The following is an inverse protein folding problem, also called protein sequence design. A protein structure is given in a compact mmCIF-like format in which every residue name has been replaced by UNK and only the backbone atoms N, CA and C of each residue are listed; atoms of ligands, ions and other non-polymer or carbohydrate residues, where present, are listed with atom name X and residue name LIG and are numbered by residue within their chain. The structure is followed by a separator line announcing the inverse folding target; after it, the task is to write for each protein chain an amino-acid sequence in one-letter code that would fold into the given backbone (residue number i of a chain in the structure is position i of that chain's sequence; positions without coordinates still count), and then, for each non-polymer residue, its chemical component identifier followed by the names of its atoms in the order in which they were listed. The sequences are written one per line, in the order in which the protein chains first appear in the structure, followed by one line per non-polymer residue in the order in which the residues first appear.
data_IF_614995370307
#
_entry.id   IF_614995370307
#
_cell.length_a   1.000
_cell.length_b   1.000
_cell.length_c   1.000
_cell.angle_alpha   90.00
_cell.angle_beta   90.00
_cell.angle_gamma   90.00
#
_symmetry.space_group_name_H-M   'P 1'
#
loop_
_entity.id
_entity.type
_entity.pdbx_description
1 polymer ?
#
# COMPACT_ATOMS: atom_id res chain seq x y z
N UNK A 1 19.17 -30.08 9.72
CA UNK A 1 18.48 -28.74 9.16
C UNK A 1 17.56 -28.22 9.79
N UNK A 2 16.54 -28.80 10.42
CA UNK A 2 15.59 -28.61 11.42
C UNK A 2 16.15 -27.52 12.51
N UNK A 3 17.68 -28.04 13.04
CA UNK A 3 18.03 -27.07 14.40
C UNK A 3 18.37 -26.10 13.70
N UNK A 4 18.81 -25.69 12.50
CA UNK A 4 19.03 -24.04 11.87
C UNK A 4 18.42 -23.04 12.09
N UNK A 5 16.87 -23.59 11.59
CA UNK A 5 15.90 -22.15 11.54
C UNK A 5 15.16 -22.48 13.05
N UNK A 6 15.78 -22.73 14.15
CA UNK A 6 14.79 -22.70 15.98
C UNK A 6 15.94 -21.66 16.01
N UNK A 7 17.13 -21.64 15.79
CA UNK A 7 18.85 -21.23 16.36
C UNK A 7 18.44 -19.54 15.69
N UNK A 8 18.04 -19.44 14.31
CA UNK A 8 17.94 -18.10 14.06
C UNK A 8 16.83 -17.56 14.22
N UNK A 9 15.35 -18.13 14.19
CA UNK A 9 14.66 -17.66 14.82
C UNK A 9 14.21 -16.72 16.44
N UNK A 10 15.34 -17.65 17.49
CA UNK A 10 15.55 -17.47 18.53
C UNK A 10 16.74 -16.46 18.62
N UNK A 11 17.10 -16.24 18.01
CA UNK A 11 19.07 -15.27 17.70
C UNK A 11 18.46 -13.62 17.14
N UNK A 12 17.80 -13.73 15.86
CA UNK A 12 17.60 -12.89 15.42
C UNK A 12 16.08 -12.38 15.30
N UNK A 13 15.15 -13.18 15.59
CA UNK A 13 13.70 -13.18 15.35
C UNK A 13 12.99 -12.48 13.67
N UNK A 14 13.75 -13.74 12.89
CA UNK A 14 13.15 -13.67 11.72
C UNK A 14 12.77 -14.90 11.33
N UNK A 15 11.63 -15.07 11.00
CA UNK A 15 10.55 -16.33 10.55
C UNK A 15 10.41 -16.27 9.36
N UNK A 16 11.00 -17.61 8.98
CA UNK A 16 10.85 -18.05 7.67
C UNK A 16 10.29 -19.69 7.31
N UNK A 17 9.11 -19.73 6.77
CA UNK A 17 8.92 -20.87 6.81
C UNK A 17 9.28 -21.60 5.78
N UNK A 18 10.22 -22.99 5.86
CA UNK A 18 10.75 -23.78 5.00
C UNK A 18 9.91 -24.18 3.93
N UNK A 19 8.66 -24.06 3.57
CA UNK A 19 7.95 -24.10 2.35
C UNK A 19 7.34 -22.71 1.60
N UNK A 20 7.99 -21.48 2.24
CA UNK A 20 8.38 -20.38 1.30
C UNK A 20 9.05 -20.61 0.08
N UNK A 21 9.19 -20.31 -1.26
CA UNK A 21 9.77 -20.32 -2.80
C UNK A 21 10.33 -18.78 -2.31
N UNK A 22 11.80 -18.79 -2.51
CA UNK A 22 12.64 -17.52 -2.55
C UNK A 22 13.40 -17.75 -4.15
N UNK A 23 13.52 -16.80 -4.29
CA UNK A 23 14.21 -16.26 -5.45
C UNK A 23 15.69 -16.02 -5.20
N UNK A 24 16.49 -15.33 -5.85
CA UNK A 24 17.68 -14.38 -6.32
C UNK A 24 17.80 -13.37 -5.20
N UNK A 25 18.78 -13.05 -4.76
CA UNK A 25 19.44 -11.88 -4.25
C UNK A 25 18.31 -11.13 -3.12
N UNK A 26 17.24 -12.21 -2.27
CA UNK A 26 16.46 -11.66 -1.28
C UNK A 26 17.30 -11.01 -0.05
N UNK A 27 17.37 -9.92 -0.06
CA UNK A 27 17.83 -9.15 0.91
C UNK A 27 17.03 -8.65 2.04
N UNK A 28 17.11 -8.61 3.09
CA UNK A 28 16.49 -8.67 4.21
C UNK A 28 17.84 -8.07 5.07
N UNK A 29 16.94 -6.31 5.19
CA UNK A 29 17.53 -5.00 6.40
C UNK A 29 16.97 -4.82 7.48
N UNK A 30 17.87 -5.04 8.90
CA UNK A 30 17.26 -5.02 9.98
C UNK A 30 16.11 -6.29 10.53
N UNK A 31 16.07 -7.44 9.92
CA UNK A 31 15.03 -8.10 10.10
C UNK A 31 14.32 -8.68 11.26
N UNK A 32 14.97 -8.15 12.34
CA UNK A 32 14.08 -8.11 13.72
C UNK A 32 12.27 -8.06 13.17
N UNK A 33 11.64 -9.12 13.32
CA UNK A 33 10.38 -9.09 13.70
C UNK A 33 10.32 -9.63 11.67
N UNK A 34 10.33 -10.04 10.97
CA UNK A 34 10.21 -10.27 9.58
C UNK A 34 9.58 -11.98 9.53
N UNK A 35 8.64 -11.98 9.14
CA UNK A 35 7.62 -12.92 9.10
C UNK A 35 7.50 -13.54 7.48
N UNK A 36 8.00 -14.58 7.12
CA UNK A 36 7.75 -14.79 5.46
C UNK A 36 6.91 -16.79 5.72
N UNK A 37 5.83 -16.58 5.19
CA UNK A 37 4.20 -17.36 5.98
C UNK A 37 4.86 -18.74 4.50
N UNK A 38 3.92 -19.54 5.04
CA UNK A 38 4.63 -21.35 4.28
C UNK A 38 4.69 -21.27 2.68
N UNK A 39 3.54 -20.44 2.28
CA UNK A 39 2.81 -20.44 1.00
C UNK A 39 3.57 -19.57 0.08
N UNK A 40 4.17 -18.17 0.58
CA UNK A 40 4.72 -16.98 0.03
C UNK A 40 5.36 -17.93 -1.07
N UNK A 41 5.61 -16.73 -2.20
CA UNK A 41 6.19 -16.74 -3.31
C UNK A 41 6.84 -15.42 -3.36
N UNK A 42 8.30 -15.17 -3.45
CA UNK A 42 9.54 -14.58 -3.98
C UNK A 42 10.13 -14.22 -4.90
N UNK A 43 9.73 -13.28 -5.90
CA UNK A 43 10.49 -13.58 -6.68
C UNK A 43 12.23 -12.82 -6.51
N UNK A 44 12.79 -12.28 -7.69
CA UNK A 44 14.45 -12.11 -7.46
C UNK A 44 14.58 -10.23 -6.75
N UNK A 45 15.46 -10.17 -6.76
CA UNK A 45 15.76 -9.06 -6.17
C UNK A 45 14.90 -8.36 -5.25
N UNK A 46 14.45 -8.70 -4.04
CA UNK A 46 13.45 -8.03 -3.05
C UNK A 46 14.36 -7.82 -1.82
N UNK A 47 14.00 -6.55 -1.60
CA UNK A 47 13.88 -6.05 -0.19
C UNK A 47 13.16 -6.19 1.41
N UNK A 48 13.51 -6.53 1.92
CA UNK A 48 12.38 -6.48 3.45
C UNK A 48 13.24 -5.89 4.29
N UNK A 49 12.61 -4.99 4.99
CA UNK A 49 12.85 -4.42 6.00
C UNK A 49 12.18 -4.93 7.05
N UNK A 50 12.70 -4.65 8.37
CA UNK A 50 12.21 -4.81 10.04
C UNK A 50 10.74 -5.09 10.27
N UNK A 51 10.33 -5.92 10.70
CA UNK A 51 8.86 -6.09 10.74
C UNK A 51 7.95 -6.38 9.55
N UNK A 52 8.43 -6.53 8.61
CA UNK A 52 7.56 -7.16 7.55
C UNK A 52 7.01 -8.48 8.00
N UNK A 53 5.63 -8.71 7.48
CA UNK A 53 5.01 -9.57 7.64
C UNK A 53 4.36 -9.94 6.16
N UNK A 54 4.79 -11.20 5.47
CA UNK A 54 4.26 -11.88 4.58
C UNK A 54 3.29 -13.05 5.03
N UNK A 55 2.14 -12.39 5.46
CA UNK A 55 1.31 -13.35 6.01
C UNK A 55 -0.56 -13.99 5.58
N UNK A 56 -0.67 -15.07 6.01
CA UNK A 56 -2.01 -15.23 5.48
C UNK A 56 -3.16 -14.68 6.04
N UNK A 57 -3.98 -15.03 5.29
CA UNK A 57 -5.98 -14.60 6.21
C UNK A 57 -6.14 -15.69 6.94
N UNK A 58 -5.43 -16.72 7.64
CA UNK A 58 -6.65 -17.63 8.58
C UNK A 58 -7.51 -18.89 7.78
N UNK A 59 -8.52 -18.28 6.72
CA UNK A 59 -9.07 -18.60 6.19
C UNK A 59 -8.96 -19.94 5.07
N UNK A 60 -7.79 -19.46 4.42
CA UNK A 60 -7.63 -20.28 3.10
C UNK A 60 -7.40 -21.58 3.32
N UNK A 61 -7.69 -22.65 2.66
CA UNK A 61 -6.65 -24.00 2.87
C UNK A 61 -5.48 -24.08 1.37
N UNK A 62 -4.75 -24.19 1.34
CA UNK A 62 -3.52 -24.23 0.22
C UNK A 62 -2.70 -22.88 0.04
N UNK A 63 -3.18 -21.80 -0.80
CA UNK A 63 -1.89 -21.13 -0.94
C UNK A 63 -2.60 -19.95 -0.69
N UNK A 64 -2.20 -19.35 0.70
CA UNK A 64 -2.98 -18.26 1.79
C UNK A 64 -1.84 -17.17 2.10
N UNK A 65 -0.63 -16.97 1.50
CA UNK A 65 0.31 -16.14 1.71
C UNK A 65 1.04 -15.15 0.12
N UNK A 66 1.28 -14.10 0.32
CA UNK A 66 1.52 -13.99 -1.08
C UNK A 66 2.19 -14.35 -1.59
N UNK A 67 2.34 -13.59 -3.29
CA UNK A 67 3.53 -13.59 -4.26
C UNK A 67 3.82 -12.36 -4.52
N UNK A 68 4.95 -12.61 -4.32
CA UNK A 68 5.93 -11.14 -4.93
C UNK A 68 6.61 -11.09 -6.15
N UNK A 69 6.77 -10.11 -7.17
CA UNK A 69 7.43 -10.28 -8.32
C UNK A 69 8.81 -10.04 -8.02
N UNK A 70 9.61 -9.66 -9.12
CA UNK A 70 11.14 -8.63 -9.02
C UNK A 70 11.27 -7.58 -8.93
N UNK A 71 11.95 -7.37 -8.18
CA UNK A 71 13.05 -5.71 -8.12
C UNK A 71 11.86 -5.19 -6.80
N UNK A 72 11.49 -5.27 -5.67
CA UNK A 72 10.31 -4.99 -5.51
C UNK A 72 10.98 -4.62 -4.04
N UNK A 73 10.77 -3.68 -3.13
CA UNK A 73 11.16 -2.52 -2.00
C UNK A 73 9.68 -2.95 -1.04
N UNK A 74 9.90 -4.15 0.10
CA UNK A 74 8.73 -3.79 1.47
C UNK A 74 9.64 -3.14 2.64
N UNK A 75 9.11 -2.06 2.57
CA UNK A 75 9.09 -0.96 3.88
C UNK A 75 9.50 -1.55 5.15
N UNK A 76 9.81 -0.84 5.88
CA UNK A 76 9.62 -1.34 7.39
C UNK A 76 7.88 -1.42 8.42
N UNK A 77 7.46 -2.66 8.97
CA UNK A 77 6.75 -2.45 9.30
C UNK A 77 5.32 -3.29 8.26
N UNK A 78 5.85 -3.05 7.26
CA UNK A 78 4.59 -3.39 6.07
C UNK A 78 4.13 -4.42 6.22
N UNK A 79 2.62 -4.84 6.18
CA UNK A 79 1.93 -6.46 5.93
C UNK A 79 1.46 -6.62 4.85
N UNK A 80 1.71 -7.76 4.51
CA UNK A 80 1.28 -8.21 3.00
C UNK A 80 0.49 -9.32 3.22
N UNK A 81 -0.96 -8.94 3.16
CA UNK A 81 -1.77 -10.22 4.20
C UNK A 81 -2.63 -10.97 2.30
N UNK A 82 -2.77 -12.28 2.58
CA UNK A 82 -3.43 -13.02 2.17
C UNK A 82 -2.84 -13.28 0.70
N UNK A 83 -3.71 -14.69 -0.61
CA UNK A 83 -3.25 -15.02 -1.27
C UNK A 83 -2.91 -13.87 -2.20
N UNK A 84 -2.31 -12.59 -2.12
CA UNK A 84 -2.66 -11.39 -3.18
C UNK A 84 -1.12 -11.35 -3.92
N UNK A 85 -1.17 -10.67 -5.03
CA UNK A 85 0.00 -11.19 -6.02
C UNK A 85 0.34 -9.13 -6.07
N UNK A 86 2.14 -9.15 -5.58
CA UNK A 86 2.66 -7.84 -6.23
C UNK A 86 3.56 -8.05 -7.45
N UNK A 87 3.21 -7.16 -8.23
CA UNK A 87 3.71 -7.05 -9.33
C UNK A 87 5.45 -6.98 -9.08
N UNK A 88 6.29 -7.07 -10.61
CA UNK A 88 6.92 -5.85 -10.30
C UNK A 88 7.30 -4.70 -10.15
N UNK A 89 9.23 -4.58 -9.75
CA UNK A 89 8.88 -3.06 -9.59
C UNK A 89 7.96 -2.59 -8.41
N UNK A 90 7.64 -2.79 -7.70
CA UNK A 90 7.11 -1.98 -6.78
C UNK A 90 7.63 -1.62 -5.44
N UNK A 91 7.01 -0.81 -4.75
CA UNK A 91 7.98 -0.34 -3.44
C UNK A 91 6.22 -0.18 -2.47
N UNK A 92 6.13 -0.44 -1.14
CA UNK A 92 5.23 -0.70 -0.39
C UNK A 92 5.94 0.00 0.82
N UNK A 93 5.28 1.21 1.05
CA UNK A 93 5.71 2.40 1.82
C UNK A 93 6.09 1.93 3.01
N UNK A 94 6.42 1.90 4.28
CA UNK A 94 6.43 1.70 5.70
C UNK A 94 5.46 1.28 6.56
N UNK A 95 4.88 0.66 7.26
CA UNK A 95 3.44 0.90 8.27
C UNK A 95 2.37 0.18 7.04
N UNK A 96 2.56 0.31 6.00
CA UNK A 96 1.24 -0.20 5.03
C UNK A 96 1.18 -1.61 5.10
N UNK A 97 -0.69 -1.93 4.87
CA UNK A 97 -1.60 -2.71 4.86
C UNK A 97 -1.61 -2.97 3.92
N UNK A 98 -1.06 -4.35 2.66
CA UNK A 98 -1.64 -4.83 1.58
C UNK A 98 -2.72 -5.98 1.45
N UNK A 99 -3.56 -5.64 1.09
CA UNK A 99 -5.10 -6.65 1.25
C UNK A 99 -5.23 -6.74 -0.18
N UNK A 100 -5.11 -5.73 -1.07
CA UNK A 100 -5.24 -6.56 -2.76
C UNK A 100 -4.07 -6.42 -3.43
N UNK A 101 -4.25 -7.28 -4.67
CA UNK A 101 -3.30 -7.25 -5.76
C UNK A 101 -2.69 -5.77 -6.24
N UNK A 102 -1.78 -5.81 -6.32
CA UNK A 102 -0.84 -4.56 -6.96
C UNK A 102 -0.17 -4.79 -8.14
N UNK A 103 -0.58 -3.78 -9.48
CA UNK A 103 0.03 -3.40 -10.39
C UNK A 103 1.57 -3.54 -10.48
N UNK A 104 1.95 -4.15 -11.09
CA UNK A 104 3.24 -3.56 -11.50
C UNK A 104 3.62 -2.31 -11.48
N UNK A 105 5.28 -2.19 -11.40
CA UNK A 105 5.44 -0.18 -11.61
C UNK A 105 4.82 0.39 -10.08
N UNK A 106 4.37 0.13 -9.48
CA UNK A 106 3.61 0.82 -8.42
C UNK A 106 4.16 1.05 -7.30
N UNK A 107 3.97 2.02 -6.61
CA UNK A 107 3.98 2.33 -4.95
C UNK A 107 2.59 2.13 -4.18
N UNK A 108 2.40 1.71 -3.01
CA UNK A 108 1.47 1.32 -2.09
C UNK A 108 1.67 2.00 -0.76
N UNK A 109 1.14 2.87 -0.33
CA UNK A 109 1.00 3.49 1.18
C UNK A 109 -0.36 3.10 1.35
N UNK A 110 -0.38 3.22 3.13
CA UNK A 110 -1.39 3.35 4.19
C UNK A 110 -1.89 2.61 4.33
N UNK A 111 -3.23 2.27 5.08
CA UNK A 111 -3.89 1.16 6.05
C UNK A 111 -5.18 1.45 5.87
N UNK A 112 -6.09 0.72 4.88
CA UNK A 112 -5.45 -0.09 3.87
C UNK A 112 -4.77 0.42 2.80
N UNK A 113 -3.36 -0.10 2.32
CA UNK A 113 -2.95 -0.17 1.06
C UNK A 113 -3.55 0.77 -0.09
N UNK A 114 -2.84 1.61 -0.72
CA UNK A 114 -3.66 2.32 -1.66
C UNK A 114 -2.18 2.61 -2.59
N UNK A 115 -2.98 2.31 -4.10
CA UNK A 115 -1.52 2.45 -5.12
C UNK A 115 -1.91 4.16 -5.14
N UNK A 116 -0.72 4.74 -5.03
CA UNK A 116 -0.74 6.11 -5.26
C UNK A 116 0.31 6.60 -5.96
N UNK A 117 1.43 6.19 -6.80
CA UNK A 117 2.25 5.72 -7.87
C UNK A 117 2.17 4.50 -8.76
N UNK A 118 2.41 4.87 -10.17
CA UNK A 118 2.19 4.00 -11.15
C UNK A 118 3.20 4.53 -12.24
N UNK A 119 4.36 4.16 -12.51
CA UNK A 119 5.29 4.94 -13.50
C UNK A 119 6.56 4.23 -13.33
N UNK A 120 8.00 4.53 -14.57
CA UNK A 120 8.66 3.42 -14.58
C UNK A 120 9.63 3.83 -13.64
N UNK A 121 10.01 4.28 -12.99
CA UNK A 121 11.05 4.31 -11.28
C UNK A 121 11.42 2.74 -10.98
N UNK A 122 12.60 2.82 -11.47
CA UNK A 122 13.39 1.61 -11.12
C UNK A 122 13.38 1.97 -9.29
N UNK A 123 12.64 0.92 -8.81
CA UNK A 123 12.58 0.91 -7.42
C UNK A 123 14.07 0.30 -6.59
N UNK A 124 15.16 0.05 -7.45
CA UNK A 124 16.56 -0.19 -6.56
C UNK A 124 17.34 0.53 -6.83
N UNK A 125 17.03 1.92 -7.03
CA UNK A 125 17.92 3.53 -7.56
C UNK A 125 17.38 4.56 -6.18
N UNK A 126 16.01 4.01 -5.61
CA UNK A 126 15.08 4.99 -5.08
C UNK A 126 15.04 4.13 -3.25
N UNK A 127 15.70 4.05 -2.84
CA UNK A 127 15.33 3.89 -1.34
C UNK A 127 14.58 4.71 -0.13
N UNK A 128 14.07 5.64 -0.68
CA UNK A 128 13.14 6.86 -0.20
C UNK A 128 11.50 6.01 0.06
N UNK A 129 12.01 5.99 1.77
CA UNK A 129 10.76 5.58 2.62
C UNK A 129 10.11 6.46 3.21
N UNK A 130 10.58 7.63 2.97
CA UNK A 130 9.48 9.21 4.07
C UNK A 130 8.95 10.13 3.12
N UNK A 131 9.56 10.14 1.84
CA UNK A 131 8.30 11.29 0.84
C UNK A 131 7.83 10.64 -0.21
N UNK A 132 7.38 9.61 0.42
CA UNK A 132 5.95 9.27 -0.31
C UNK A 132 4.31 9.93 0.15
N UNK A 133 3.82 9.34 -0.97
CA UNK A 133 2.93 10.63 -1.28
C UNK A 133 1.33 10.05 -0.20
N UNK A 134 1.01 11.13 0.54
CA UNK A 134 -0.01 10.82 1.52
C UNK A 134 -1.42 11.08 0.69
N UNK A 135 -1.99 9.72 0.74
CA UNK A 135 -3.26 9.45 -0.16
C UNK A 135 -4.58 10.07 0.57
N UNK A 136 -4.53 10.39 1.78
CA UNK A 136 -5.39 10.80 2.67
C UNK A 136 -4.99 12.02 2.69
N UNK A 137 -4.14 12.84 2.62
CA UNK A 137 -3.68 14.29 2.58
C UNK A 137 -4.01 15.23 0.79
N UNK A 138 -3.84 14.18 0.03
CA UNK A 138 -4.65 14.26 -1.55
C UNK A 138 -6.35 14.40 -1.86
N UNK A 139 -6.82 12.85 -0.93
CA UNK A 139 -8.44 13.13 -0.79
C UNK A 139 -9.01 14.02 0.03
N UNK A 140 -8.03 14.47 0.66
CA UNK A 140 -9.06 15.83 2.10
C UNK A 140 -8.62 16.97 0.93
N UNK A 141 -7.86 17.53 0.68
CA UNK A 141 -7.64 18.49 -0.67
C UNK A 141 -8.46 18.57 -1.76
N UNK A 142 -8.60 17.56 -2.41
CA UNK A 142 -9.84 17.61 -3.41
C UNK A 142 -11.04 17.48 -2.73
N UNK A 143 -11.24 17.17 -1.34
CA UNK A 143 -12.85 17.34 -0.86
C UNK A 143 -13.09 18.42 -0.47
N UNK A 144 -12.34 19.33 -0.26
CA UNK A 144 -11.98 20.82 -0.09
C UNK A 144 -12.10 21.70 -1.07
N UNK A 145 -11.36 21.13 -2.19
CA UNK A 145 -12.25 22.33 -3.72
C UNK A 145 -13.61 21.65 -3.64
N UNK A 146 -14.02 20.49 -3.95
CA UNK A 146 -15.10 19.96 -3.97
C UNK A 146 -16.05 21.35 -3.20
N UNK A 147 -15.71 21.40 -1.84
CA UNK A 147 -16.83 22.20 -0.99
C UNK A 147 -16.93 23.74 -1.70
N UNK A 148 -15.37 24.35 -2.02
CA UNK A 148 -14.97 25.33 -2.61
C UNK A 148 -16.04 25.54 -3.38
N UNK A 149 -16.26 24.39 -4.60
CA UNK A 149 -17.47 24.67 -5.41
C UNK A 149 -18.75 25.00 -5.07
N UNK A 150 -18.70 23.62 -4.24
CA UNK A 150 -20.50 23.52 -3.87
C UNK A 150 -20.96 25.38 -3.05
N UNK A 151 -19.82 25.71 -2.31
CA UNK A 151 -20.39 26.61 -1.52
C UNK A 151 -20.38 27.89 -2.57
N UNK A 152 -19.43 28.25 -3.15
CA UNK A 152 -19.88 29.23 -4.30
C UNK A 152 -21.00 28.78 -5.65
N UNK A 153 -21.61 27.71 -5.71
CA UNK A 153 -22.68 27.25 -6.11
C UNK A 153 -23.93 27.92 -5.71
N UNK A 154 -23.71 27.28 -4.06
CA UNK A 154 -25.38 27.39 -3.09
C UNK A 154 -25.12 29.21 -3.23
N UNK A 155 -23.85 29.95 -2.73
CA UNK A 155 -23.94 31.19 -2.43
C UNK A 155 -24.56 31.94 -3.92
N UNK A 156 -24.64 31.46 -5.10
CA UNK A 156 -25.22 31.97 -6.34
C UNK A 156 -27.00 31.51 -6.54
N UNK A 157 -26.99 30.43 -6.23
CA UNK A 157 -28.56 30.05 -5.94
C UNK A 157 -29.14 30.78 -4.96
N UNK A 158 -28.46 30.99 -3.69
CA UNK A 158 -29.40 32.05 -2.78
C UNK A 158 -29.21 33.25 -3.37
N UNK A 159 -28.88 33.79 -3.86
CA UNK A 159 -28.61 35.36 -4.27
C UNK A 159 -29.74 35.08 -5.54
N UNK A 160 -30.24 34.17 -6.62
CA UNK A 160 -30.73 34.22 -7.82
C UNK A 160 -32.08 33.60 -7.01
N UNK A 161 -32.31 32.84 -5.63
CA UNK A 161 -33.78 33.21 -5.33
C UNK A 161 -34.38 34.31 -4.18
N UNK A 162 -33.50 35.22 -3.77
CA UNK A 162 -33.70 36.66 -2.85
C UNK A 162 -33.56 37.53 -3.59
N UNK A 163 -33.46 37.69 -5.14
CA UNK A 163 -33.75 39.15 -6.11
C UNK A 163 -34.95 39.06 -5.94
N UNK A 164 -35.78 40.12 -5.29
CA UNK A 164 -36.99 40.44 -5.56
C UNK A 164 -37.66 40.36 -7.01
N UNK A 165 -38.59 39.32 -7.61
CA UNK A 165 -39.47 39.55 -8.56
C UNK A 165 -40.06 40.62 -8.59
N UNK A 166 -39.64 41.57 -9.35
CA UNK A 166 -40.06 43.05 -9.88
C UNK A 166 -41.36 42.49 -10.42
N UNK A 167 -42.31 42.07 -9.97
CA UNK A 167 -44.35 42.29 -10.39
C UNK A 167 -44.51 43.19 -11.09
N UNK A 168 -44.28 43.80 -11.83
CA UNK A 168 -44.79 44.67 -13.10
C UNK A 168 -46.85 44.27 -12.94
N UNK A 169 -47.34 44.90 -11.60
CA UNK A 169 -48.58 44.90 -11.65
C UNK A 169 -49.54 45.74 -12.63
N UNK A 170 -49.50 45.67 -13.90
CA UNK A 170 -49.81 46.22 -14.57
C UNK A 170 -51.18 46.14 -14.51
N UNK A 171 -51.88 46.58 -13.80
CA UNK A 171 -53.91 47.27 -13.50
C UNK A 171 -53.68 48.47 -14.38
N UNK A 172 -54.44 48.72 -15.76
CA UNK A 172 -55.42 49.41 -15.97
C UNK A 172 -56.74 48.65 -16.33
#
# INVERSE_FOLDING_TARGET
LQSRGLGDVYKRQIEIHPGATIGEGLFIDHGHGVVIGETAIIGDNVTLYQGVTLGGTGKEQGKRHPTLGSNIMVGAGAKVLGSVTIGDNCKIGAGSVVLKNVPPNSTVVGVPGRVVMRGDVRVLEDLDQIHLPDPVMSDIEYLKEQNKKLKKRIAHLENLVNEPRNICLLYT
#
